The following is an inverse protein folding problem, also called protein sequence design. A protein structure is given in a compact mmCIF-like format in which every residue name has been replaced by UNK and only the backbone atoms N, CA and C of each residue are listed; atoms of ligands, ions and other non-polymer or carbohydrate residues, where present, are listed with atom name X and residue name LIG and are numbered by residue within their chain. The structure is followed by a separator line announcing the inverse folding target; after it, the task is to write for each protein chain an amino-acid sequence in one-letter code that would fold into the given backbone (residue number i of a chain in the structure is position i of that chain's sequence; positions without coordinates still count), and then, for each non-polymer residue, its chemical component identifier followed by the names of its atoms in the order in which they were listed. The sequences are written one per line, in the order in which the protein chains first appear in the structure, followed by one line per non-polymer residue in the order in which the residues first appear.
data_IF_644188519659
#
_entry.id   IF_644188519659
#
_cell.length_a   1.000
_cell.length_b   1.000
_cell.length_c   1.000
_cell.angle_alpha   90.00
_cell.angle_beta   90.00
_cell.angle_gamma   90.00
#
_symmetry.space_group_name_H-M   'P 1'
#
loop_
_entity.id
_entity.type
_entity.pdbx_description
1 polymer ?
#
# COMPACT_ATOMS: atom_id res chain seq x y z
N UNK A 1 -9.96 10.43 -8.95
CA UNK A 1 -9.43 9.80 -8.27
C UNK A 1 -9.16 8.17 -8.34
N UNK A 2 -9.99 7.75 -9.19
CA UNK A 2 -9.84 6.41 -9.34
C UNK A 2 -9.18 5.82 -10.49
N UNK A 3 -8.85 6.71 -11.57
CA UNK A 3 -8.11 6.90 -12.74
C UNK A 3 -6.66 6.82 -12.14
N UNK A 4 -6.44 8.10 -10.99
CA UNK A 4 -4.85 8.70 -10.85
C UNK A 4 -4.04 7.24 -9.94
N UNK A 5 -4.80 6.35 -9.18
CA UNK A 5 -4.55 5.03 -8.46
C UNK A 5 -4.65 4.18 -9.32
N UNK A 6 -5.48 3.66 -10.47
CA UNK A 6 -4.91 3.54 -11.83
C UNK A 6 -3.38 3.31 -12.46
N UNK A 7 -3.50 4.76 -12.86
CA UNK A 7 -1.95 4.97 -13.59
C UNK A 7 -0.74 4.94 -12.39
N UNK A 8 -0.68 4.95 -11.83
CA UNK A 8 0.30 4.70 -10.50
C UNK A 8 0.64 2.88 -10.62
N UNK A 9 -0.30 2.10 -10.64
CA UNK A 9 -0.54 0.91 -11.20
C UNK A 9 0.06 0.52 -12.23
N UNK A 10 -0.27 0.99 -13.35
CA UNK A 10 0.30 0.38 -14.77
C UNK A 10 1.40 0.61 -14.54
N UNK A 11 1.94 0.90 -13.81
CA UNK A 11 4.28 1.25 -13.81
C UNK A 11 4.89 0.12 -12.96
N UNK A 12 3.96 -0.48 -11.69
CA UNK A 12 4.20 -2.02 -11.31
C UNK A 12 3.48 -2.98 -11.41
N UNK A 13 3.60 -3.14 -12.92
CA UNK A 13 3.00 -4.46 -13.53
C UNK A 13 3.55 -5.73 -13.69
N UNK A 14 3.57 -6.08 -12.62
CA UNK A 14 4.04 -7.66 -12.23
C UNK A 14 3.42 -8.92 -13.46
N UNK A 15 4.03 -9.58 -13.68
CA UNK A 15 3.66 -10.62 -14.65
C UNK A 15 2.92 -11.36 -14.43
N UNK A 16 1.93 -11.32 -13.01
CA UNK A 16 0.78 -12.26 -12.97
C UNK A 16 -0.35 -11.54 -13.42
N UNK A 17 -0.71 -10.26 -13.63
CA UNK A 17 -1.39 -9.69 -14.97
C UNK A 17 -1.81 -9.67 -16.22
N UNK A 18 -0.60 -10.37 -16.59
CA UNK A 18 -0.52 -10.85 -18.27
C UNK A 18 -1.55 -12.39 -18.63
N UNK A 19 -2.12 -12.92 -17.54
CA UNK A 19 -3.24 -13.71 -17.73
C UNK A 19 -4.62 -13.40 -17.76
N UNK A 20 -4.75 -11.97 -17.24
CA UNK A 20 -6.37 -11.20 -17.24
C UNK A 20 -7.06 -10.15 -18.32
N UNK A 21 -6.41 -10.74 -19.21
CA UNK A 21 -7.24 -9.66 -20.56
C UNK A 21 -8.28 -10.06 -20.59
N UNK A 22 -9.42 -11.31 -19.97
CA UNK A 22 -10.53 -11.09 -19.81
C UNK A 22 -11.10 -11.44 -18.52
N UNK A 23 -11.23 -10.57 -17.27
CA UNK A 23 -11.89 -10.36 -16.09
C UNK A 23 -12.35 -8.87 -15.98
N UNK A 24 -13.98 -8.98 -16.52
CA UNK A 24 -14.91 -8.26 -15.94
C UNK A 24 -14.67 -6.72 -14.94
N UNK A 25 -14.92 -5.52 -14.88
CA UNK A 25 -14.65 -4.69 -14.32
C UNK A 25 -16.09 -4.71 -13.28
N UNK A 26 -14.97 -5.99 -12.64
CA UNK A 26 -16.10 -6.98 -11.57
C UNK A 26 -16.54 -5.68 -10.50
N UNK A 27 -17.69 -6.35 -9.84
CA UNK A 27 -18.98 -5.53 -8.94
C UNK A 27 -18.43 -4.51 -7.98
N UNK A 28 -17.19 -4.62 -7.57
CA UNK A 28 -16.03 -3.84 -6.76
C UNK A 28 -15.92 -2.94 -7.17
N UNK A 29 -15.77 -1.78 -8.32
CA UNK A 29 -15.66 -0.53 -8.99
C UNK A 29 -16.54 0.14 -9.73
N UNK A 30 -17.71 -0.35 -9.78
CA UNK A 30 -18.92 0.33 -9.66
C UNK A 30 -19.27 1.58 -9.21
N UNK A 31 -19.37 1.26 -7.64
CA UNK A 31 -19.27 2.26 -6.61
C UNK A 31 -18.68 1.91 -5.34
N UNK A 32 -17.97 3.10 -5.78
CA UNK A 32 -16.39 3.15 -3.93
C UNK A 32 -17.11 3.99 -3.48
N UNK A 33 -17.58 3.85 -2.13
CA UNK A 33 -17.87 4.18 -0.87
C UNK A 33 -17.26 4.93 -0.25
N UNK A 34 -17.79 6.26 0.41
CA UNK A 34 -16.53 6.88 1.20
C UNK A 34 -15.58 6.91 2.02
N UNK A 35 -16.37 6.02 2.93
CA UNK A 35 -15.08 5.25 3.61
C UNK A 35 -14.02 4.89 3.01
N UNK A 36 -14.59 4.36 2.13
CA UNK A 36 -13.17 3.34 1.26
C UNK A 36 -12.10 4.01 0.56
N UNK A 37 -12.48 5.28 -0.26
CA UNK A 37 -11.78 6.04 -0.45
C UNK A 37 -10.80 6.99 0.62
N UNK A 38 -11.44 7.18 1.46
CA UNK A 38 -10.68 7.76 2.92
C UNK A 38 -9.52 7.06 3.19
N UNK A 39 -9.75 5.40 3.67
CA UNK A 39 -9.02 4.69 4.20
C UNK A 39 -7.86 4.68 3.24
N UNK A 40 -8.57 4.04 2.00
CA UNK A 40 -7.27 4.09 0.60
C UNK A 40 -6.19 5.42 0.95
N UNK A 41 -6.47 6.29 0.80
CA UNK A 41 -5.83 7.67 0.80
C UNK A 41 -5.03 7.81 1.84
N UNK A 42 -5.61 7.62 3.07
CA UNK A 42 -4.61 7.43 4.54
C UNK A 42 -3.75 6.63 4.31
N UNK A 43 -4.08 5.03 4.04
CA UNK A 43 -3.08 4.40 3.99
C UNK A 43 -1.62 5.06 2.91
N UNK A 44 -2.37 5.15 2.24
CA UNK A 44 -1.28 5.79 1.20
C UNK A 44 -0.46 6.93 1.03
N UNK A 45 -0.92 7.94 2.36
CA UNK A 45 -0.19 8.86 2.88
C UNK A 45 0.43 8.65 3.77
N UNK A 46 0.12 7.55 4.63
CA UNK A 46 1.11 7.02 5.84
C UNK A 46 2.38 6.18 5.39
N UNK A 47 1.99 5.50 4.21
CA UNK A 47 3.09 4.72 3.53
C UNK A 47 4.10 6.04 3.32
N UNK A 48 3.89 6.74 2.51
CA UNK A 48 4.99 7.57 1.87
C UNK A 48 5.58 8.60 3.10
N UNK A 49 4.52 8.64 4.20
CA UNK A 49 5.55 9.65 5.17
C UNK A 49 5.94 8.86 5.63
N UNK A 50 6.09 7.26 6.50
CA UNK A 50 7.03 6.53 7.09
C UNK A 50 8.05 6.44 6.05
N UNK A 51 8.12 6.52 4.75
CA UNK A 51 8.97 5.96 4.17
C UNK A 51 10.58 7.15 3.89
N UNK A 52 9.14 8.24 3.64
CA UNK A 52 10.49 9.63 3.87
C UNK A 52 10.91 9.43 4.98
N UNK A 53 10.48 9.53 6.15
CA UNK A 53 11.13 9.45 7.74
C UNK A 53 12.33 8.71 7.83
N UNK A 54 12.13 7.31 6.88
CA UNK A 54 13.17 6.28 7.68
C UNK A 54 14.45 6.89 6.71
N UNK A 55 14.17 7.24 5.55
CA UNK A 55 14.97 7.67 4.27
C UNK A 55 16.20 8.63 5.16
N UNK A 56 15.46 9.31 6.13
CA UNK A 56 16.00 10.80 6.39
C UNK A 56 16.66 10.46 7.43
N UNK A 57 16.35 9.40 8.24
CA UNK A 57 16.29 8.95 9.75
C UNK A 57 18.29 8.08 9.00
N UNK A 58 17.76 7.42 7.91
CA UNK A 58 19.06 6.74 7.66
C UNK A 58 20.30 7.63 6.76
N UNK A 59 20.18 8.84 6.37
CA UNK A 59 21.16 9.44 5.94
C UNK A 59 21.97 10.05 6.75
N UNK A 60 22.12 9.84 8.23
CA UNK A 60 22.48 10.58 9.27
C UNK A 60 23.49 9.60 9.99
N UNK A 61 23.08 8.05 9.59
CA UNK A 61 23.97 7.27 10.48
C UNK A 61 24.88 6.30 9.40
N UNK A 62 26.01 6.46 10.02
CA UNK A 62 27.41 5.58 9.66
C UNK A 62 26.83 3.80 8.87
N UNK A 63 25.60 4.06 9.33
CA UNK A 63 24.89 2.46 8.97
C UNK A 63 24.25 1.76 7.61
N UNK A 64 23.48 0.99 6.84
CA UNK A 64 22.75 0.64 5.97
C UNK A 64 22.12 2.11 5.43
N UNK A 65 22.19 2.47 4.13
CA UNK A 65 21.32 3.27 3.70
C UNK A 65 20.28 2.73 3.05
N UNK A 66 19.18 3.14 4.19
CA UNK A 66 17.98 3.06 3.66
C UNK A 66 17.50 3.90 2.08
N UNK A 67 17.13 3.07 1.40
CA UNK A 67 16.68 3.64 -0.08
C UNK A 67 15.37 3.18 -0.17
N UNK A 68 14.82 3.79 -1.55
CA UNK A 68 12.87 3.43 -1.96
C UNK A 68 13.42 2.05 -2.27
N UNK A 69 14.55 1.54 -3.08
CA UNK A 69 14.64 0.02 -3.27
C UNK A 69 14.41 -0.95 -2.34
N UNK A 70 15.65 -0.91 -1.18
CA UNK A 70 15.25 -1.67 -0.13
C UNK A 70 13.95 -1.32 0.87
N UNK A 71 13.41 -0.32 1.05
CA UNK A 71 11.64 -0.58 1.48
C UNK A 71 11.13 -1.10 0.55
N UNK A 72 10.69 -1.12 -0.89
CA UNK A 72 10.15 -1.53 -1.91
C UNK A 72 10.21 -3.15 -1.90
N UNK A 73 11.78 -3.76 -1.55
CA UNK A 73 11.75 -5.14 -1.52
C UNK A 73 11.26 -6.17 0.09
N UNK A 74 11.99 -5.02 1.38
CA UNK A 74 11.52 -5.63 2.33
C UNK A 74 10.01 -5.62 2.67
N UNK A 75 9.55 -4.55 2.49
CA UNK A 75 7.80 -3.64 2.35
C UNK A 75 7.23 -4.76 1.36
N UNK A 76 7.56 -5.56 0.28
CA UNK A 76 6.68 -6.07 -0.92
C UNK A 76 5.32 -6.30 -0.91
N UNK A 77 5.42 -7.42 0.14
CA UNK A 77 3.71 -7.36 0.66
C UNK A 77 2.81 -6.51 1.24
N UNK A 78 3.65 -5.91 2.11
CA UNK A 78 3.13 -4.60 2.41
C UNK A 78 2.68 -3.91 1.48
N UNK A 79 3.49 -3.84 0.54
CA UNK A 79 3.02 -2.46 -0.19
C UNK A 79 2.10 -3.34 -1.17
N UNK A 80 2.07 -4.88 -1.68
CA UNK A 80 0.74 -5.58 -2.25
C UNK A 80 -0.07 -5.32 -1.86
N UNK A 81 -0.70 -5.32 -0.53
CA UNK A 81 -1.54 -5.24 0.37
C UNK A 81 -2.09 -4.04 0.17
N UNK A 82 -1.39 -2.57 0.19
CA UNK A 82 -1.73 -1.09 0.09
C UNK A 82 -2.01 -0.83 -1.57
N UNK A 83 -1.64 -1.73 -2.35
CA UNK A 83 -2.36 -1.55 -4.03
C UNK A 83 -3.39 -2.11 -4.27
N UNK A 84 -3.56 -3.29 -3.14
CA UNK A 84 -4.65 -3.97 -3.71
C UNK A 84 -5.86 -3.74 -3.29
N UNK A 85 -5.87 -2.84 -2.11
CA UNK A 85 -7.19 -2.33 -1.20
C UNK A 85 -8.36 -1.82 -1.75
N UNK A 86 -8.10 -1.36 -3.50
CA UNK A 86 -8.86 -0.93 -4.36
C UNK A 86 -9.76 -2.36 -4.60
N UNK A 87 -9.37 -3.05 -4.54
CA UNK A 87 -10.19 -4.79 -4.96
C UNK A 87 -11.27 -4.88 -3.78
N UNK A 88 -10.97 -4.43 -2.77
CA UNK A 88 -12.15 -5.20 -1.78
C UNK A 88 -13.61 -4.92 -2.35
N UNK A 89 -14.35 -5.87 -1.58
CA UNK A 89 -15.88 -5.77 -2.20
C UNK A 89 -16.25 -4.74 -0.90
N UNK A 90 -17.56 -3.92 -1.18
CA UNK A 90 -18.48 -2.80 -0.99
C UNK A 90 -19.34 -3.67 -0.28
N UNK A 91 -19.60 -4.92 -0.78
CA UNK A 91 -20.93 -5.89 -0.34
C UNK A 91 -19.95 -6.24 1.68
N UNK A 92 -19.02 -6.52 1.49
CA UNK A 92 -18.23 -6.93 2.93
C UNK A 92 -18.51 -5.96 4.04
N UNK A 93 -19.42 -5.14 3.65
CA UNK A 93 -19.79 -4.59 4.69
C UNK A 93 -18.68 -3.25 5.67
N UNK A 94 -19.24 -2.08 5.96
CA UNK A 94 -18.25 -1.12 6.31
C UNK A 94 -17.17 -1.17 7.29
N UNK A 95 -17.91 -2.06 8.30
CA UNK A 95 -16.90 -2.22 9.49
C UNK A 95 -15.99 -3.58 9.08
N UNK A 96 -16.39 -4.76 8.33
CA UNK A 96 -14.87 -5.25 7.54
C UNK A 96 -14.22 -4.27 6.87
N UNK A 97 -14.23 -3.72 6.15
CA UNK A 97 -13.46 -3.15 5.05
C UNK A 97 -12.40 -2.23 5.87
N UNK A 98 -13.28 -1.51 6.87
CA UNK A 98 -12.35 -0.66 7.62
C UNK A 98 -11.85 -0.99 8.90
N UNK A 99 -11.97 -2.12 9.39
CA UNK A 99 -11.11 -3.06 10.58
C UNK A 99 -9.93 -3.92 9.38
N UNK A 100 -9.99 -4.27 7.88
CA UNK A 100 -8.96 -4.39 7.34
C UNK A 100 -8.04 -3.15 7.01
N UNK A 101 -8.48 -1.96 6.59
CA UNK A 101 -7.62 -1.30 6.57
C UNK A 101 -6.95 -0.32 7.87
N UNK A 102 -7.80 -0.68 8.97
CA UNK A 102 -6.80 -0.27 10.12
C UNK A 102 -5.79 -1.55 10.45
N UNK A 103 -5.84 -2.47 10.43
CA UNK A 103 -4.95 -3.59 10.61
C UNK A 103 -4.04 -3.06 9.28
N UNK A 104 -4.27 -2.32 8.15
CA UNK A 104 -2.90 -2.49 7.15
C UNK A 104 -2.22 -1.38 7.80
N UNK A 105 -2.69 -0.34 8.33
CA UNK A 105 -2.11 0.80 8.54
C UNK A 105 -1.62 -0.01 10.19
N UNK A 106 -1.82 -0.67 10.94
CA UNK A 106 -0.96 -1.12 11.74
C UNK A 106 -0.08 -1.78 11.28
N UNK A 107 -0.12 -2.65 10.53
CA UNK A 107 0.63 -3.52 9.87
C UNK A 107 2.15 -2.62 9.12
N UNK A 108 2.20 -1.69 8.65
CA UNK A 108 2.50 -0.24 7.80
C UNK A 108 3.96 0.01 8.70
N UNK A 109 2.85 0.56 9.82
CA UNK A 109 3.54 1.14 11.45
C UNK A 109 4.94 0.16 11.87
N UNK A 110 4.48 -1.15 11.94
CA UNK A 110 5.51 -2.30 12.23
C UNK A 110 6.28 -2.45 11.35
N UNK A 111 5.79 -2.49 10.28
CA UNK A 111 6.92 -2.97 9.28
C UNK A 111 8.11 -1.85 8.84
N UNK A 112 7.62 -0.86 9.20
CA UNK A 112 8.80 0.46 9.17
C UNK A 112 9.81 0.48 10.72
N UNK A 113 8.62 0.31 11.35
CA UNK A 113 9.81 0.18 13.03
C UNK A 113 10.81 -0.88 12.91
N UNK A 114 10.46 -2.49 12.47
CA UNK A 114 11.14 -3.47 12.05
C UNK A 114 12.29 -3.32 11.40
N UNK A 115 12.03 -2.40 10.23
CA UNK A 115 12.72 -1.79 9.12
C UNK A 115 14.20 -0.93 9.86
N UNK A 116 13.54 -0.12 10.24
CA UNK A 116 14.55 0.73 10.78
C UNK A 116 15.52 -0.01 11.95
N UNK A 117 14.96 -0.99 12.81
CA UNK A 117 15.70 -1.80 13.67
C UNK A 117 16.50 -2.58 13.27
N UNK A 118 16.46 -3.36 11.87
CA UNK A 118 17.16 -3.91 11.22
C UNK A 118 18.33 -3.15 10.68
N UNK A 119 18.20 -2.39 10.15
CA UNK A 119 18.87 -1.20 9.35
C UNK A 119 19.78 -0.52 10.37
N UNK A 120 19.59 -0.41 11.74
CA UNK A 120 20.59 -0.11 12.77
C UNK A 120 21.89 -0.99 13.07
#
# INVERSE_FOLDING_TARGET
MAALVSLCFLSVRSPVDALGSVMEKGTYDKFCPFYKSVWMMRNIIHFNTLANQAVERAAGTDGQKITYGVIKHRLGDLFYRLVSQKFEDPAEGEEALVGKFKKLYDDLTTGFRNLEDEAR
#
